data_IF_236505410156
#
_entry.id   IF_236505410156
#
_cell.length_a   1.000
_cell.length_b   1.000
_cell.length_c   1.000
_cell.angle_alpha   90.00
_cell.angle_beta   90.00
_cell.angle_gamma   90.00
#
_symmetry.space_group_name_H-M   'P 1'
#
loop_
_entity.id
_entity.type
_entity.pdbx_description
1 polymer ?
#
# COMPACT_ATOMS: atom_id res chain seq x y z
N UNK A 1 16.82 -4.56 -1.22
CA UNK A 1 17.64 -3.32 -2.09
C UNK A 1 16.95 -2.50 -3.49
N UNK A 2 16.99 -4.01 -4.35
CA UNK A 2 16.16 -3.82 -5.89
C UNK A 2 15.00 -2.77 -5.93
N UNK A 3 14.22 -3.73 -5.28
CA UNK A 3 12.74 -2.83 -5.11
C UNK A 3 12.37 -1.76 -4.34
N UNK A 4 12.96 -1.41 -3.43
CA UNK A 4 13.63 0.10 -2.79
C UNK A 4 13.46 0.82 -3.71
N UNK A 5 14.43 0.69 -4.61
CA UNK A 5 14.80 1.34 -5.73
C UNK A 5 13.64 1.82 -6.92
N UNK A 6 12.80 0.67 -7.09
CA UNK A 6 11.78 1.06 -7.44
C UNK A 6 10.53 1.30 -7.17
N UNK A 7 10.70 1.49 -6.22
CA UNK A 7 9.87 2.45 -4.87
C UNK A 7 9.61 3.51 -4.99
N UNK A 8 11.25 3.61 -5.35
CA UNK A 8 12.16 5.50 -5.23
C UNK A 8 11.89 5.73 -6.37
N UNK A 9 11.84 5.03 -7.93
CA UNK A 9 11.52 5.59 -8.62
C UNK A 9 9.89 6.00 -9.06
N UNK A 10 9.04 5.21 -8.28
CA UNK A 10 7.62 5.50 -8.35
C UNK A 10 6.82 6.78 -7.61
N UNK A 11 8.21 7.50 -6.52
CA UNK A 11 7.98 8.36 -5.62
C UNK A 11 8.48 9.66 -6.79
N UNK A 12 9.72 9.48 -7.45
CA UNK A 12 10.22 10.54 -8.41
C UNK A 12 8.95 10.58 -9.34
N UNK A 13 8.38 9.53 -9.74
CA UNK A 13 7.41 9.68 -10.75
C UNK A 13 5.78 10.64 -9.70
N UNK A 14 5.74 10.57 -9.14
CA UNK A 14 4.45 11.06 -8.24
C UNK A 14 4.96 12.37 -8.24
N UNK A 15 6.08 12.52 -7.50
CA UNK A 15 6.99 14.20 -7.23
C UNK A 15 6.43 15.09 -8.94
N UNK A 16 6.90 14.71 -9.77
CA UNK A 16 6.94 14.61 -11.57
C UNK A 16 5.41 15.17 -11.93
N UNK A 17 4.55 14.19 -11.46
CA UNK A 17 3.17 14.18 -11.89
C UNK A 17 2.53 15.31 -10.99
N UNK A 18 3.07 15.15 -9.55
CA UNK A 18 2.59 16.04 -8.45
C UNK A 18 2.69 17.75 -8.86
N UNK A 19 4.03 17.89 -9.33
CA UNK A 19 4.18 19.29 -9.81
C UNK A 19 3.91 19.88 -11.17
N UNK A 20 3.56 18.63 -12.21
CA UNK A 20 2.86 18.94 -13.48
C UNK A 20 1.44 19.35 -12.73
N UNK A 21 0.64 18.61 -11.99
CA UNK A 21 -0.79 19.10 -11.55
C UNK A 21 -0.89 20.69 -10.98
N UNK A 22 0.35 21.09 -10.34
CA UNK A 22 0.40 22.31 -9.52
C UNK A 22 0.81 23.31 -10.50
N UNK A 23 1.18 22.66 -12.05
CA UNK A 23 1.40 23.64 -12.79
C UNK A 23 0.34 24.23 -13.86
N UNK A 24 -0.69 23.05 -13.80
CA UNK A 24 -1.59 23.19 -14.27
C UNK A 24 -2.80 24.75 -14.14
N UNK A 25 -2.04 25.39 -13.15
CA UNK A 25 -2.77 26.72 -12.69
C UNK A 25 -2.12 27.94 -13.77
N UNK A 26 -1.05 27.61 -14.02
CA UNK A 26 -0.52 28.33 -14.79
C UNK A 26 0.16 28.53 -16.26
N UNK A 27 0.21 26.82 -16.66
CA UNK A 27 0.48 26.10 -18.15
C UNK A 27 -0.45 25.48 -18.41
N UNK A 28 -0.76 25.86 -19.74
CA UNK A 28 -1.78 24.60 -20.17
C UNK A 28 -0.85 23.43 -19.87
N UNK A 29 -1.64 22.22 -20.36
CA UNK A 29 -1.02 20.98 -20.11
C UNK A 29 -1.88 19.45 -21.12
N UNK A 30 -0.91 19.02 -21.74
CA UNK A 30 -1.89 18.04 -22.54
C UNK A 30 -3.10 17.06 -22.37
N UNK A 31 -2.41 16.70 -20.67
CA UNK A 31 -2.74 15.30 -20.11
C UNK A 31 -4.35 16.41 -19.28
N UNK A 32 -5.69 15.22 -19.96
CA UNK A 32 -7.14 16.15 -18.58
C UNK A 32 -5.98 15.85 -16.59
N UNK A 33 -6.69 16.59 -16.36
CA UNK A 33 -6.26 17.02 -14.81
C UNK A 33 -6.65 15.72 -13.98
N UNK A 34 -7.64 14.97 -14.59
CA UNK A 34 -8.39 14.09 -13.72
C UNK A 34 -7.12 12.96 -14.02
N UNK A 35 -6.68 12.76 -15.25
CA UNK A 35 -5.78 11.45 -15.30
C UNK A 35 -4.22 12.06 -15.09
N UNK A 36 -3.87 13.04 -14.46
CA UNK A 36 -2.77 13.14 -14.11
C UNK A 36 -3.23 12.75 -12.27
N UNK A 37 -4.54 13.33 -11.88
CA UNK A 37 -4.55 12.93 -10.86
C UNK A 37 -4.50 11.92 -10.40
N UNK A 38 -5.09 10.94 -11.14
CA UNK A 38 -5.19 9.30 -10.93
C UNK A 38 -4.17 8.50 -10.93
N UNK A 39 -3.71 8.97 -12.15
CA UNK A 39 -1.78 8.19 -12.11
C UNK A 39 -1.27 8.72 -10.60
N UNK A 40 -0.95 10.34 -10.14
CA UNK A 40 -0.21 10.66 -9.40
C UNK A 40 -1.15 9.92 -7.76
N UNK A 41 -2.14 9.45 -7.83
CA UNK A 41 -2.43 9.13 -6.36
C UNK A 41 -2.46 7.72 -6.14
N UNK A 42 -2.71 6.80 -7.17
CA UNK A 42 -2.54 5.46 -7.50
C UNK A 42 -1.10 4.77 -7.48
N UNK A 43 -0.05 5.74 -8.26
CA UNK A 43 1.29 5.16 -7.95
C UNK A 43 1.73 6.00 -6.65
N UNK A 44 1.26 6.88 -6.37
CA UNK A 44 1.52 6.87 -4.69
C UNK A 44 1.16 6.33 -3.49
N UNK A 45 0.37 5.81 -3.47
CA UNK A 45 -0.34 4.38 -2.62
C UNK A 45 0.23 3.36 -3.05
N UNK A 46 0.19 2.83 -3.77
CA UNK A 46 0.27 1.51 -4.71
C UNK A 46 1.54 1.47 -4.89
N UNK A 47 2.56 2.01 -5.94
CA UNK A 47 3.78 2.80 -6.17
C UNK A 47 4.95 2.57 -5.28
N UNK A 48 5.02 3.49 -4.82
CA UNK A 48 5.89 4.00 -3.68
C UNK A 48 5.60 3.52 -2.19
N UNK A 49 3.85 3.85 -1.49
CA UNK A 49 4.11 3.52 -0.05
C UNK A 49 3.96 1.94 -0.11
N UNK A 50 3.22 1.33 -1.18
CA UNK A 50 2.67 -0.19 -0.21
C UNK A 50 3.97 -1.00 -1.36
N UNK A 51 4.66 -0.76 -1.99
CA UNK A 51 6.09 -1.11 -2.35
C UNK A 51 6.85 -1.45 -1.28
N UNK A 52 6.91 0.12 -0.92
CA UNK A 52 7.94 0.28 0.32
C UNK A 52 7.51 -0.67 1.41
N UNK A 53 6.70 -0.71 1.75
CA UNK A 53 5.64 -0.99 2.97
C UNK A 53 6.46 -2.95 2.84
N UNK A 54 6.00 -3.82 1.88
CA UNK A 54 5.92 -4.66 1.33
C UNK A 54 7.40 -5.36 1.36
N UNK A 55 8.24 -4.36 0.57
CA UNK A 55 9.76 -4.59 0.81
C UNK A 55 10.22 -4.44 2.60
N UNK A 56 9.66 -3.50 3.44
CA UNK A 56 9.77 -4.01 5.05
C UNK A 56 9.72 -4.49 5.39
N UNK A 57 8.02 -5.49 5.40
CA UNK A 57 7.34 -5.84 6.12
C UNK A 57 8.10 -7.44 6.16
N UNK A 58 8.78 -7.82 4.47
CA UNK A 58 9.34 -8.95 4.35
C UNK A 58 10.83 -8.76 4.90
N UNK A 59 11.47 -7.86 5.31
CA UNK A 59 12.72 -7.75 5.75
C UNK A 59 12.83 -7.69 7.07
N UNK A 60 11.88 -7.15 7.83
CA UNK A 60 11.51 -7.69 9.44
C UNK A 60 10.54 -8.85 10.33
N UNK A 61 9.64 -8.92 9.51
CA UNK A 61 8.52 -9.66 10.07
C UNK A 61 8.69 -11.16 9.05
N UNK A 62 9.27 -11.37 8.25
CA UNK A 62 9.09 -12.54 7.55
C UNK A 62 10.50 -13.38 7.78
N UNK A 63 10.61 -14.93 8.18
CA UNK A 63 11.55 -15.47 8.72
C UNK A 63 12.71 -15.60 7.70
N UNK A 64 14.09 -15.12 8.12
CA UNK A 64 14.78 -15.31 7.26
C UNK A 64 14.96 -16.12 6.26
N UNK A 65 14.68 -17.81 6.04
CA UNK A 65 14.97 -18.48 5.21
C UNK A 65 13.72 -18.58 4.42
N UNK A 66 12.61 -17.83 4.49
CA UNK A 66 11.17 -17.68 3.61
C UNK A 66 11.43 -16.29 2.40
N UNK A 67 12.06 -15.41 3.21
CA UNK A 67 12.54 -14.08 2.65
C UNK A 67 12.47 -14.12 1.34
N UNK A 68 13.47 -14.98 0.71
CA UNK A 68 13.91 -15.27 -0.47
C UNK A 68 13.57 -15.95 -1.36
N UNK A 69 12.07 -16.94 -0.93
CA UNK A 69 11.59 -17.53 -1.68
C UNK A 69 10.81 -16.91 -2.92
N UNK A 70 10.62 -17.93 -4.13
CA UNK A 70 10.49 -17.40 -5.46
C UNK A 70 9.06 -16.58 -5.17
N UNK A 71 8.02 -16.87 -4.42
CA UNK A 71 6.86 -16.42 -4.48
C UNK A 71 7.22 -15.13 -4.02
N UNK A 72 7.97 -14.47 -2.91
CA UNK A 72 7.70 -13.15 -2.78
C UNK A 72 8.55 -12.07 -3.85
N UNK A 73 9.33 -12.65 -4.57
CA UNK A 73 10.03 -12.05 -5.74
C UNK A 73 9.09 -12.11 -6.90
N UNK A 74 8.29 -13.16 -7.05
CA UNK A 74 7.09 -12.77 -8.06
C UNK A 74 6.15 -11.73 -7.43
N UNK A 75 5.55 -11.54 -6.47
CA UNK A 75 4.44 -10.99 -6.01
C UNK A 75 5.24 -9.20 -6.03
N UNK A 76 6.62 -9.40 -5.44
CA UNK A 76 7.03 -7.90 -5.38
C UNK A 76 7.46 -7.66 -7.07
N UNK A 77 7.84 -8.32 -8.28
CA UNK A 77 7.52 -8.08 -9.53
C UNK A 77 6.20 -7.99 -10.57
N UNK A 78 4.96 -8.80 -9.50
CA UNK A 78 3.74 -8.52 -9.85
C UNK A 78 2.97 -7.27 -9.67
N UNK A 79 3.70 -6.86 -8.33
CA UNK A 79 3.18 -5.18 -8.21
C UNK A 79 4.13 -4.22 -8.80
N UNK A 80 5.24 -3.97 -8.85
CA UNK A 80 5.72 -3.26 -9.82
C UNK A 80 5.50 -3.26 -11.42
N UNK A 81 5.19 -4.52 -11.98
CA UNK A 81 4.79 -4.45 -13.40
C UNK A 81 3.27 -3.89 -13.31
N UNK A 82 2.23 -4.07 -12.48
CA UNK A 82 1.11 -4.23 -12.07
C UNK A 82 1.01 -2.46 -11.95
N UNK A 83 2.04 -1.68 -11.05
CA UNK A 83 1.87 -0.21 -10.99
C UNK A 83 2.07 0.50 -12.08
N UNK A 84 2.82 -0.01 -12.50
CA UNK A 84 3.65 0.43 -13.93
C UNK A 84 2.69 0.45 -15.00
N UNK A 85 1.95 -0.47 -15.26
CA UNK A 85 0.35 -0.91 -15.60
C UNK A 85 -0.83 0.57 -15.32
N UNK A 86 -1.07 0.50 -14.23
CA UNK A 86 -1.83 1.68 -13.72
C UNK A 86 -1.21 3.17 -13.98
N UNK A 87 0.00 3.53 -13.83
CA UNK A 87 0.49 4.11 -13.70
C UNK A 87 0.66 4.92 -15.61
N UNK A 88 0.66 4.32 -16.44
CA UNK A 88 0.46 3.94 -18.15
C UNK A 88 -0.99 4.32 -18.21
N UNK A 89 -1.75 3.33 -17.82
CA UNK A 89 -3.32 3.43 -17.72
C UNK A 89 -3.70 4.66 -17.10
N UNK A 90 -3.76 5.08 -16.79
CA UNK A 90 -4.46 6.45 -16.25
C UNK A 90 -3.89 7.62 -16.71
N UNK A 91 -2.78 7.21 -16.74
CA UNK A 91 -2.24 8.61 -17.78
C UNK A 91 -3.18 8.94 -19.06
N UNK A 92 -3.48 7.81 -19.92
CA UNK A 92 -3.95 7.45 -21.11
C UNK A 92 -5.39 7.64 -21.37
N UNK A 93 -6.08 7.08 -20.03
CA UNK A 93 -7.27 6.73 -20.41
C UNK A 93 -8.60 7.38 -18.85
N UNK A 94 -7.56 7.71 -18.06
CA UNK A 94 -8.06 8.11 -16.68
C UNK A 94 -8.62 6.56 -15.83
N UNK A 95 -9.79 7.08 -15.92
CA UNK A 95 -10.89 5.59 -15.33
C UNK A 95 -11.52 5.02 -16.26
N UNK A 96 -10.51 4.10 -16.81
CA UNK A 96 -10.62 3.18 -17.74
C UNK A 96 -10.63 1.88 -17.66
N UNK A 97 -11.14 0.75 -18.37
CA UNK A 97 -11.17 -0.73 -18.52
C UNK A 97 -9.53 -1.49 -17.97
N UNK A 98 -8.78 -0.64 -18.61
CA UNK A 98 -7.29 -1.22 -18.69
C UNK A 98 -6.84 -0.63 -16.98
N UNK A 99 -7.05 0.57 -16.65
CA UNK A 99 -6.78 1.22 -15.07
C UNK A 99 -7.58 0.74 -14.04
N UNK A 100 -8.58 0.64 -14.18
CA UNK A 100 -9.45 -0.89 -13.07
C UNK A 100 -9.16 -1.88 -13.30
N UNK A 101 -8.29 -2.87 -14.52
CA UNK A 101 -8.28 -4.00 -14.44
C UNK A 101 -7.09 -3.95 -13.65
N UNK A 102 -5.63 -3.54 -14.16
CA UNK A 102 -4.38 -3.43 -13.40
C UNK A 102 -4.55 -3.57 -11.63
N UNK A 103 -5.47 -1.66 -11.49
CA UNK A 103 -5.96 -2.10 -9.96
C UNK A 103 -6.48 -3.00 -9.30
N UNK A 104 -7.27 -4.14 -10.03
CA UNK A 104 -7.75 -4.68 -9.39
C UNK A 104 -6.93 -6.03 -9.64
N UNK A 105 -6.15 -6.54 -10.06
CA UNK A 105 -5.14 -7.49 -9.71
C UNK A 105 -4.22 -7.09 -8.94
N UNK A 106 -4.00 -5.89 -8.98
CA UNK A 106 -2.94 -5.29 -7.86
C UNK A 106 -3.31 -5.45 -6.63
N UNK A 107 -4.75 -5.51 -6.39
CA UNK A 107 -5.53 -5.79 -4.84
C UNK A 107 -5.05 -7.65 -4.91
N UNK A 108 -5.82 -8.13 -5.73
CA UNK A 108 -5.71 -9.70 -5.58
C UNK A 108 -4.36 -10.02 -5.56
N UNK A 109 -2.97 -9.37 -5.82
CA UNK A 109 -1.64 -9.77 -5.55
C UNK A 109 -1.14 -9.09 -3.84
N UNK A 110 -2.25 -8.16 -3.58
CA UNK A 110 -1.54 -7.71 -2.28
C UNK A 110 -2.40 -8.59 -1.01
N UNK A 111 -3.40 -9.59 -1.44
CA UNK A 111 -4.13 -10.02 -0.76
C UNK A 111 -3.68 -11.86 -0.24
N UNK A 112 -3.01 -11.41 -1.45
CA UNK A 112 -1.78 -13.31 -1.54
C UNK A 112 -0.49 -12.73 -1.10
N UNK A 113 -0.35 -11.27 -1.11
CA UNK A 113 1.06 -11.10 0.19
C UNK A 113 0.61 -11.28 1.69
N UNK A 114 -0.46 -10.55 1.78
CA UNK A 114 -1.26 -10.47 3.36
C UNK A 114 -1.10 -11.75 3.71
N UNK A 115 -1.84 -13.04 3.62
CA UNK A 115 -1.75 -14.75 3.38
C UNK A 115 -0.48 -14.80 3.55
N UNK A 116 0.51 -14.79 2.79
CA UNK A 116 2.17 -15.30 2.61
C UNK A 116 2.67 -14.49 4.01
N UNK A 117 2.57 -13.64 4.38
CA UNK A 117 3.33 -12.90 5.20
C UNK A 117 2.85 -13.35 6.76
N UNK A 118 1.32 -13.69 6.91
CA UNK A 118 1.12 -14.21 8.25
C UNK A 118 1.34 -16.02 8.13
N UNK A 119 1.36 -16.21 7.26
CA UNK A 119 1.53 -18.18 7.09
C UNK A 119 3.53 -18.16 7.85
N UNK A 120 4.27 -16.69 7.32
CA UNK A 120 5.99 -17.48 7.34
C UNK A 120 6.42 -16.07 8.02
N UNK A 121 5.28 -15.33 8.92
CA UNK A 121 6.00 -14.66 9.93
C UNK A 121 7.05 -15.20 10.76
N UNK A 122 8.27 -14.28 11.25
CA UNK A 122 8.80 -14.98 12.70
C UNK A 122 8.03 -14.64 13.52
N UNK A 123 9.10 -14.84 15.09
CA UNK A 123 8.41 -14.92 16.55
C UNK A 123 8.65 -13.41 16.77
N UNK A 124 9.06 -12.29 16.26
CA UNK A 124 8.58 -11.21 17.53
C UNK A 124 7.16 -11.01 17.43
N UNK A 125 7.16 -11.15 18.75
CA UNK A 125 5.94 -11.04 19.84
C UNK A 125 5.39 -9.56 20.15
N UNK A 126 4.90 -8.98 19.64
CA UNK A 126 4.58 -7.56 19.50
C UNK A 126 4.15 -6.64 18.77
N UNK A 127 5.49 -6.09 17.70
CA UNK A 127 5.82 -5.38 16.77
C UNK A 127 4.58 -6.19 15.68
N UNK A 128 4.74 -7.54 15.15
CA UNK A 128 3.69 -8.14 14.54
C UNK A 128 2.60 -8.36 14.50
N UNK A 129 2.15 -7.86 15.88
CA UNK A 129 0.94 -7.60 16.12
C UNK A 129 0.27 -6.51 15.63
N UNK A 130 0.96 -4.54 15.65
CA UNK A 130 0.60 -3.91 14.89
C UNK A 130 0.79 -4.48 12.99
N UNK A 131 1.59 -4.93 12.93
CA UNK A 131 1.67 -5.39 11.44
C UNK A 131 0.79 -6.05 10.92
N UNK A 132 -0.17 -7.12 11.37
CA UNK A 132 -1.35 -7.76 11.28
C UNK A 132 -2.27 -7.14 11.26
N UNK A 133 -2.75 -6.08 12.40
CA UNK A 133 -3.76 -4.82 12.09
C UNK A 133 -3.50 -3.68 10.71
N UNK A 134 -2.69 -3.59 10.26
CA UNK A 134 -2.23 -2.63 9.34
C UNK A 134 -2.32 -3.67 8.18
N UNK A 135 -1.80 -4.67 7.81
CA UNK A 135 -2.45 -5.87 6.55
C UNK A 135 -4.47 -6.01 6.69
N UNK A 136 -4.69 -6.18 7.99
CA UNK A 136 -6.35 -6.56 8.26
C UNK A 136 -6.93 -4.96 7.26
N UNK A 137 -6.39 -3.61 8.16
CA UNK A 137 -6.94 -2.53 7.55
C UNK A 137 -6.94 -2.17 5.84
N UNK A 138 -5.34 -2.68 5.64
CA UNK A 138 -5.05 -2.91 3.95
C UNK A 138 -6.23 -3.63 3.35
N UNK A 139 -6.83 -4.96 3.86
CA UNK A 139 -7.75 -5.66 3.39
C UNK A 139 -9.07 -4.85 3.37
N UNK A 140 -9.38 -4.50 4.78
CA UNK A 140 -10.64 -4.28 4.92
C UNK A 140 -11.01 -2.98 3.97
N UNK A 141 -9.78 -1.88 3.45
CA UNK A 141 -9.78 -0.43 3.04
C UNK A 141 -10.27 -0.67 1.26
N UNK A 142 -10.11 -1.76 1.06
CA UNK A 142 -10.10 -2.25 -0.41
C UNK A 142 -11.70 -2.65 -0.66
N UNK A 143 -13.09 -2.86 0.51
CA UNK A 143 -14.09 -2.55 0.13
C UNK A 143 -14.51 -0.80 -0.98
N UNK A 144 -13.35 -0.09 -0.54
CA UNK A 144 -14.13 1.34 -1.12
C UNK A 144 -13.81 1.01 -2.46
N UNK A 145 -12.12 0.82 -3.16
CA UNK A 145 -12.26 0.38 -4.65
C UNK A 145 -13.17 -0.39 -5.36
N UNK A 146 -13.39 -1.50 -4.69
CA UNK A 146 -14.52 -2.47 -5.18
C UNK A 146 -15.61 -1.75 -5.32
N UNK A 147 -15.89 -1.54 -4.47
CA UNK A 147 -17.48 -0.27 -4.70
C UNK A 147 -17.33 1.03 -5.72
N UNK A 148 -16.48 1.67 -5.45
CA UNK A 148 -16.20 2.67 -6.70
C UNK A 148 -16.35 1.74 -7.85
N UNK A 149 -15.50 0.82 -7.97
CA UNK A 149 -15.61 0.04 -9.78
C UNK A 149 -17.30 -0.25 -10.05
N UNK A 150 -18.09 -0.57 -8.84
CA UNK A 150 -19.14 -1.01 -9.06
C UNK A 150 -20.47 0.16 -9.26
N UNK A 151 -20.02 1.01 -8.06
CA UNK A 151 -20.97 2.41 -8.82
C UNK A 151 -20.38 3.47 -9.76
N UNK A 152 -19.32 3.13 -10.68
CA UNK A 152 -19.25 3.61 -11.94
C UNK A 152 -19.37 3.32 -12.76
N UNK A 153 -19.73 1.91 -12.90
CA UNK A 153 -19.79 0.61 -13.86
C UNK A 153 -21.89 0.97 -13.66
N UNK A 154 -22.23 1.34 -12.37
CA UNK A 154 -23.72 1.92 -12.75
C UNK A 154 -23.94 3.11 -12.66
N UNK A 155 -23.35 3.85 -13.44
CA UNK A 155 -23.37 5.49 -13.60
C UNK A 155 -23.62 6.31 -12.16
N UNK A 156 -23.03 5.69 -11.04
CA UNK A 156 -23.35 6.44 -9.41
C UNK A 156 -22.00 7.37 -9.81
N UNK A 157 -21.03 7.78 -10.28
CA UNK A 157 -19.83 8.41 -10.34
C UNK A 157 -19.84 10.03 -10.09
N UNK A 158 -19.84 10.72 -8.75
CA UNK A 158 -20.00 11.70 -8.03
C UNK A 158 -20.60 12.26 -7.38
N UNK A 159 -21.64 10.97 -6.93
CA UNK A 159 -22.67 10.79 -5.96
C UNK A 159 -22.30 10.86 -4.51
N UNK A 160 -22.94 10.63 -3.83
CA UNK A 160 -22.82 10.28 -2.26
C UNK A 160 -21.68 9.44 -1.73
N UNK A 161 -22.72 8.29 -2.57
CA UNK A 161 -21.98 6.66 -2.39
C UNK A 161 -20.91 6.13 -2.93
N UNK A 162 -20.69 7.26 -4.03
CA UNK A 162 -19.05 7.49 -4.79
C UNK A 162 -18.09 7.65 -4.00
N UNK A 163 -18.44 9.20 -3.67
CA UNK A 163 -17.51 9.85 -2.70
C UNK A 163 -17.66 9.08 -0.71
N UNK A 164 -18.60 8.55 -0.73
CA UNK A 164 -18.36 7.76 0.69
C UNK A 164 -17.19 6.87 0.52
N UNK A 165 -17.69 5.50 -0.59
CA UNK A 165 -16.52 4.64 -1.21
C UNK A 165 -14.85 5.23 -1.08
N UNK A 166 -14.76 6.56 -1.78
CA UNK A 166 -13.13 7.04 -1.84
C UNK A 166 -13.10 7.30 -0.10
N UNK A 167 -13.95 7.99 0.43
CA UNK A 167 -13.77 8.14 1.99
C UNK A 167 -12.95 6.66 2.83
N UNK A 168 -14.16 6.04 2.52
CA UNK A 168 -14.29 4.99 3.05
C UNK A 168 -12.22 4.21 3.10
N UNK A 169 -12.19 4.56 1.58
CA UNK A 169 -11.12 3.57 1.27
C UNK A 169 -9.83 4.08 1.66
N UNK A 170 -10.05 5.88 1.80
CA UNK A 170 -8.66 6.95 2.59
C UNK A 170 -8.42 6.98 3.48
N UNK A 171 -9.79 6.03 4.68
CA UNK A 171 -10.02 6.77 6.18
C UNK A 171 -8.43 5.37 5.96
N UNK A 172 -9.02 3.82 5.66
CA UNK A 172 -8.35 2.60 6.33
C UNK A 172 -6.67 2.94 5.64
N UNK A 173 -6.68 3.35 4.86
CA UNK A 173 -5.72 3.38 4.14
C UNK A 173 -4.18 4.30 5.12
N UNK A 174 -5.04 5.40 4.93
CA UNK A 174 -4.45 6.44 6.18
C UNK A 174 -3.95 5.87 7.33
N UNK A 175 -5.41 5.94 8.03
CA UNK A 175 -5.19 5.81 9.66
C UNK A 175 -5.16 4.03 9.89
N UNK A 176 -5.36 3.14 9.27
CA UNK A 176 -5.12 1.72 9.48
C UNK A 176 -3.75 1.47 8.93
N UNK A 177 -3.97 0.97 7.28
CA UNK A 177 -2.65 -0.04 7.17
C UNK A 177 -1.27 1.35 7.14
N UNK A 178 -1.44 2.64 6.79
CA UNK A 178 0.22 3.36 7.10
C UNK A 178 0.29 3.81 8.11
N UNK A 179 -0.63 4.37 8.96
CA UNK A 179 0.05 4.66 10.80
C UNK A 179 0.13 3.54 11.33
N UNK A 180 -0.31 2.35 11.61
CA UNK A 180 0.00 1.30 12.25
C UNK A 180 1.60 0.70 11.96
N UNK A 181 1.76 0.83 10.83
CA UNK A 181 3.33 0.74 9.64
C UNK A 181 4.53 1.10 10.82
N UNK A 182 4.31 2.56 11.03
CA UNK A 182 4.77 3.48 11.95
C UNK A 182 5.37 2.93 13.04
N UNK A 183 3.93 2.91 14.12
CA UNK A 183 4.59 2.16 15.22
C UNK A 183 5.16 0.70 15.40
N UNK A 184 4.72 0.21 14.64
CA UNK A 184 5.26 -1.34 14.26
C UNK A 184 7.06 -1.17 14.07
N UNK A 185 7.36 -0.67 13.24
CA UNK A 185 8.57 -0.30 13.00
C UNK A 185 9.69 -0.04 14.62
N UNK A 186 8.96 0.64 15.02
CA UNK A 186 9.62 1.19 16.12
C UNK A 186 9.82 -0.11 17.59
N UNK A 187 8.83 -0.75 17.38
CA UNK A 187 8.34 -1.53 18.31
C UNK A 187 9.24 -2.84 17.89
N UNK A 188 9.68 -2.50 16.50
CA UNK A 188 10.33 -4.06 15.96
C UNK A 188 11.82 -3.83 16.88
N UNK A 189 12.23 -2.22 16.33
CA UNK A 189 13.78 -2.29 17.15
C UNK A 189 13.92 -1.92 18.66
N UNK A 190 12.55 -1.72 19.29
CA UNK A 190 13.09 -1.83 20.56
C UNK A 190 12.59 -3.49 21.31
N UNK A 191 12.13 -4.13 20.66
CA UNK A 191 12.33 -5.56 21.07
C UNK A 191 13.49 -6.45 20.84
N UNK A 192 14.03 -6.11 19.40
CA UNK A 192 15.59 -6.95 19.53
C UNK A 192 16.74 -5.92 19.27
N UNK A 193 16.41 -5.05 20.14
CA UNK A 193 18.03 -3.80 20.63
C UNK A 193 18.11 -3.56 22.01
N UNK A 194 16.91 -4.60 22.83
CA UNK A 194 16.79 -4.05 24.24
C UNK A 194 18.11 -4.96 24.88
N UNK A 195 18.25 -4.85 26.19
CA UNK A 195 18.88 -5.15 27.20
C UNK A 195 18.22 -6.44 27.75
N UNK A 196 18.17 -7.58 27.93
CA UNK A 196 17.30 -8.80 28.64
C UNK A 196 15.93 -8.67 29.47
N UNK A 197 16.32 -7.26 30.62
CA UNK A 197 15.37 -6.58 31.47
C UNK A 197 14.36 -5.65 30.56
N UNK A 198 14.27 -5.20 30.01
CA UNK A 198 13.59 -4.42 29.43
C UNK A 198 12.35 -5.08 28.71
N UNK A 199 12.79 -6.18 28.29
CA UNK A 199 11.96 -6.87 27.12
C UNK A 199 10.50 -7.50 28.05
N UNK A 200 10.66 -7.61 29.92
CA UNK A 200 9.77 -7.79 30.73
C UNK A 200 8.37 -6.98 30.58
N UNK A 201 8.81 -5.67 30.74
CA UNK A 201 8.56 -4.44 30.56
C UNK A 201 7.57 -4.47 29.03
N UNK A 202 7.84 -4.74 28.32
CA UNK A 202 7.61 -4.41 26.95
C UNK A 202 6.16 -5.81 26.62
N UNK A 203 6.51 -6.79 27.13
CA UNK A 203 5.72 -8.29 27.62
C UNK A 203 4.66 -7.47 28.11
N UNK A 204 4.87 -7.17 29.15
CA UNK A 204 3.52 -5.86 29.94
C UNK A 204 3.24 -5.43 29.42
N UNK A 205 3.09 -4.23 29.14
CA UNK A 205 2.47 -3.34 27.84
C UNK A 205 2.21 -4.10 27.14
N UNK A 206 2.62 -4.66 26.18
CA UNK A 206 1.97 -6.03 25.26
C UNK A 206 0.37 -6.37 25.90
N UNK A 207 0.77 -6.99 27.03
CA UNK A 207 -0.43 -7.63 27.67
C UNK A 207 -1.79 -6.61 27.83
N UNK A 208 -1.40 -5.70 28.06
CA UNK A 208 -2.65 -4.55 28.50
C UNK A 208 -3.35 -3.99 27.06
N UNK A 209 -2.34 -4.66 25.30
CA UNK A 209 -3.21 -4.10 24.46
C UNK A 209 -3.24 -5.34 23.49
N UNK A 210 -3.33 -6.23 23.96
CA UNK A 210 -3.95 -7.51 23.62
C UNK A 210 -5.38 -8.03 24.06
#
# INVERSE_FOLDING_TARGET
MKFFRIALAFFLWVALVGTAMRLYAVLPMPWPFKFLLHSHSHVGFQGWLSLSAMVLILRFWVRPERRNALVYKFILWATAALVAGIMVSFLLQGYGMYSILFSSLFQVVSYVFIWRVWRDRNSSEGSFYLVKWALIYNALSTLGPWAVGILSAKGYSGTEYYDAAIYFFLHFQYNGWFMLLLPAFLLYFMENNQPATSVLQTKYFMKYLA
#
